data_IF_042754015502
#
_entry.id   IF_042754015502
#
_cell.length_a   1.000
_cell.length_b   1.000
_cell.length_c   1.000
_cell.angle_alpha   90.00
_cell.angle_beta   90.00
_cell.angle_gamma   90.00
#
_symmetry.space_group_name_H-M   'P 1'
#
loop_
_entity.id
_entity.type
_entity.pdbx_description
1 polymer ?
#
# COMPACT_ATOMS: atom_id res chain seq x y z
N UNK A 1 30.54 23.36 1.10
CA UNK A 1 30.93 22.74 -0.04
C UNK A 1 30.09 23.21 -1.41
N UNK A 2 31.29 23.33 -2.14
CA UNK A 2 31.34 24.01 -3.38
C UNK A 2 31.01 22.70 -4.43
N UNK A 3 29.75 22.60 -5.29
CA UNK A 3 29.28 21.94 -6.08
C UNK A 3 30.23 22.04 -7.46
N UNK A 4 30.99 21.17 -7.50
CA UNK A 4 31.66 20.99 -9.21
C UNK A 4 30.99 20.61 -10.14
N UNK A 5 31.57 20.65 -11.17
CA UNK A 5 30.23 20.59 -12.61
C UNK A 5 30.48 18.55 -12.13
N UNK A 6 31.15 18.04 -11.81
CA UNK A 6 31.25 16.42 -12.08
C UNK A 6 29.91 15.92 -10.88
N UNK A 7 30.32 16.66 -9.89
CA UNK A 7 28.69 16.40 -9.16
C UNK A 7 27.44 16.60 -9.50
N UNK A 8 27.23 17.98 -10.48
CA UNK A 8 25.82 18.56 -11.41
C UNK A 8 26.07 17.07 -12.41
N UNK A 9 26.92 16.28 -12.91
CA UNK A 9 26.60 14.95 -13.95
C UNK A 9 26.32 13.76 -13.10
N UNK A 10 26.59 13.99 -12.01
CA UNK A 10 25.86 12.59 -10.80
C UNK A 10 24.62 12.57 -10.72
N UNK A 11 24.41 14.18 -10.31
CA UNK A 11 22.85 14.43 -9.81
C UNK A 11 21.89 14.65 -11.02
N UNK A 12 22.40 14.52 -12.60
CA UNK A 12 21.57 14.39 -13.37
C UNK A 12 21.67 12.75 -13.24
N UNK A 13 22.60 12.29 -13.24
CA UNK A 13 22.10 10.79 -13.58
C UNK A 13 20.93 10.20 -12.09
N UNK A 14 21.61 10.69 -11.43
CA UNK A 14 20.56 10.36 -10.32
C UNK A 14 19.05 10.71 -10.48
N UNK A 15 18.65 12.01 -11.12
CA UNK A 15 17.20 12.10 -11.37
C UNK A 15 16.84 11.41 -12.98
N UNK A 16 17.88 11.15 -13.71
CA UNK A 16 17.70 10.52 -14.98
C UNK A 16 17.13 8.95 -14.51
N UNK A 17 17.66 8.20 -13.12
CA UNK A 17 17.43 7.45 -12.93
C UNK A 17 16.15 7.15 -12.17
N UNK A 18 15.93 7.93 -11.41
CA UNK A 18 14.68 8.34 -10.58
C UNK A 18 13.80 8.49 -11.83
N UNK A 19 13.39 9.34 -12.72
CA UNK A 19 12.72 9.38 -13.20
C UNK A 19 12.21 8.13 -14.42
N UNK A 20 12.93 7.55 -14.76
CA UNK A 20 12.92 5.88 -15.82
C UNK A 20 12.02 5.09 -14.74
N UNK A 21 12.88 5.03 -13.29
CA UNK A 21 11.60 3.87 -12.25
C UNK A 21 10.52 4.43 -11.91
N UNK A 22 9.88 5.86 -12.01
CA UNK A 22 8.93 6.60 -11.68
C UNK A 22 8.61 6.23 -12.97
N UNK A 23 8.45 6.33 -14.01
CA UNK A 23 8.11 6.13 -15.54
C UNK A 23 7.58 4.65 -15.71
N UNK A 24 8.46 3.69 -15.48
CA UNK A 24 8.16 2.40 -15.04
C UNK A 24 7.37 1.76 -14.28
N UNK A 25 7.26 2.51 -12.98
CA UNK A 25 6.17 1.79 -12.04
C UNK A 25 4.85 2.27 -12.40
N UNK A 26 4.05 1.23 -13.23
CA UNK A 26 2.83 1.28 -13.36
C UNK A 26 1.50 1.10 -12.55
N UNK A 27 0.65 1.22 -13.42
CA UNK A 27 -0.82 0.73 -12.26
C UNK A 27 -1.08 -0.33 -11.61
N UNK A 28 -1.36 -0.52 -10.62
CA UNK A 28 -1.24 -1.60 -10.09
C UNK A 28 -2.39 -2.64 -10.71
N UNK A 29 -1.48 -3.94 -10.58
CA UNK A 29 -2.14 -5.10 -11.57
C UNK A 29 -3.47 -5.92 -11.07
N UNK A 30 -3.43 -5.50 -9.19
CA UNK A 30 -3.90 -6.36 -8.24
C UNK A 30 -5.33 -5.96 -8.17
N UNK A 31 -6.51 -6.96 -7.63
CA UNK A 31 -7.73 -6.02 -7.64
C UNK A 31 -7.54 -5.60 -6.32
N UNK A 32 -8.11 -4.51 -5.94
CA UNK A 32 -8.45 -3.76 -4.67
C UNK A 32 -9.49 -4.81 -3.87
N UNK A 33 -9.25 -4.02 -2.52
CA UNK A 33 -10.22 -5.12 -1.28
C UNK A 33 -11.85 -4.18 -1.59
N UNK A 34 -13.07 -4.89 -1.71
CA UNK A 34 -14.14 -4.04 -1.64
C UNK A 34 -14.57 -3.28 -1.07
N UNK A 35 -14.71 -2.17 -0.97
CA UNK A 35 -15.29 -0.99 0.37
C UNK A 35 -16.79 -1.71 0.19
N UNK A 36 -17.69 -2.75 1.02
CA UNK A 36 -18.80 -3.28 1.01
C UNK A 36 -19.44 -3.57 2.43
N UNK A 37 -20.26 -4.10 2.84
CA UNK A 37 -20.52 -4.52 4.11
C UNK A 37 -19.85 -5.56 4.53
N UNK A 38 -19.12 -6.73 4.44
CA UNK A 38 -19.15 -7.52 4.20
C UNK A 38 -17.13 -7.54 5.08
N UNK A 39 -16.42 -6.25 3.73
CA UNK A 39 -15.02 -5.87 4.17
C UNK A 39 -14.69 -5.01 4.79
N UNK A 40 -15.67 -4.21 5.40
CA UNK A 40 -15.86 -3.18 6.21
C UNK A 40 -15.12 -3.30 7.51
N UNK A 41 -14.92 -4.91 8.35
CA UNK A 41 -14.10 -4.63 9.10
C UNK A 41 -12.72 -4.57 9.40
N UNK A 42 -12.45 -5.49 7.69
CA UNK A 42 -10.65 -4.81 7.18
C UNK A 42 -10.29 -3.45 7.42
N UNK A 43 -11.21 -2.41 6.82
CA UNK A 43 -11.48 -1.13 6.56
C UNK A 43 -11.29 -0.13 8.07
N UNK A 44 -11.85 -0.93 9.21
CA UNK A 44 -12.43 -0.56 10.45
C UNK A 44 -11.17 -0.67 11.34
N UNK A 45 -10.48 -1.85 11.14
CA UNK A 45 -9.49 -2.72 11.26
C UNK A 45 -7.98 -1.59 11.06
N UNK A 46 -8.04 -1.34 9.94
CA UNK A 46 -7.05 -0.93 9.97
C UNK A 46 -6.71 0.48 9.52
N UNK A 47 -7.71 1.24 9.69
CA UNK A 47 -7.53 2.79 10.01
C UNK A 47 -8.28 3.13 11.74
N UNK A 48 -8.35 1.92 12.45
CA UNK A 48 -8.98 2.58 13.65
C UNK A 48 -8.06 3.27 14.88
N UNK A 49 -6.84 3.91 14.26
CA UNK A 49 -6.27 4.32 14.64
C UNK A 49 -5.17 5.80 13.72
N UNK A 50 -6.48 5.88 12.59
CA UNK A 50 -6.45 7.14 11.68
C UNK A 50 -6.70 8.57 12.59
N UNK A 51 -5.94 9.12 12.42
CA UNK A 51 -6.07 10.97 12.99
C UNK A 51 -7.10 11.68 12.50
N UNK A 52 -7.73 12.12 13.68
CA UNK A 52 -9.49 12.80 12.98
C UNK A 52 -9.00 14.28 12.08
N UNK A 53 -9.99 15.05 12.26
CA UNK A 53 -9.54 15.92 11.15
C UNK A 53 -8.94 17.06 12.01
N UNK A 54 -9.16 17.16 13.09
CA UNK A 54 -8.41 18.14 14.18
C UNK A 54 -7.21 18.10 14.14
N UNK A 55 -6.14 16.81 13.82
CA UNK A 55 -4.57 16.33 14.24
C UNK A 55 -4.06 17.17 13.29
N UNK A 56 -2.85 16.88 13.74
CA UNK A 56 -1.96 18.30 12.94
C UNK A 56 -1.24 17.58 11.58
N UNK A 57 -1.66 18.60 10.83
CA UNK A 57 -0.70 17.94 9.02
C UNK A 57 0.15 17.22 8.92
N UNK A 58 1.16 17.20 9.87
CA UNK A 58 2.05 16.49 10.13
C UNK A 58 1.29 14.70 10.38
N UNK A 59 1.06 14.49 11.29
CA UNK A 59 0.23 13.08 11.69
C UNK A 59 -0.78 12.64 11.20
N UNK A 60 -1.26 13.58 9.92
CA UNK A 60 -1.93 13.05 8.73
C UNK A 60 -1.46 12.81 7.63
N UNK A 61 -0.17 13.24 7.39
CA UNK A 61 0.91 13.22 6.42
C UNK A 61 0.94 12.04 5.92
N UNK A 62 1.77 11.93 7.95
CA UNK A 62 2.74 10.50 7.46
C UNK A 62 1.82 9.48 8.05
N UNK A 63 0.49 9.34 8.52
CA UNK A 63 -0.02 8.44 9.01
C UNK A 63 -0.10 7.18 7.73
N UNK A 64 0.16 5.68 8.59
CA UNK A 64 0.17 4.43 8.02
C UNK A 64 -1.02 3.71 8.50
N UNK A 65 -1.80 3.06 7.47
CA UNK A 65 -2.99 2.26 8.45
C UNK A 65 -2.37 1.29 8.34
N UNK A 66 -2.68 0.47 9.82
CA UNK A 66 -2.51 -1.00 10.42
C UNK A 66 -2.87 -2.21 9.38
N UNK A 67 -2.36 -2.37 8.08
CA UNK A 67 -2.31 -3.55 6.66
C UNK A 67 -2.17 -4.66 7.47
N UNK A 68 -1.47 -4.88 9.04
CA UNK A 68 -1.08 -6.34 8.93
C UNK A 68 -2.08 -6.89 9.94
N UNK A 69 -2.36 -6.00 11.01
CA UNK A 69 -3.35 -6.25 11.83
C UNK A 69 -4.81 -6.30 11.09
N UNK A 70 -5.12 -5.82 10.39
CA UNK A 70 -6.19 -5.82 9.80
C UNK A 70 -6.81 -7.19 8.55
N UNK A 71 -5.24 -7.95 8.17
CA UNK A 71 -5.21 -8.85 7.61
C UNK A 71 -5.70 -10.30 8.27
N UNK A 72 -5.89 -10.26 9.45
CA UNK A 72 -6.05 -11.24 9.80
C UNK A 72 -7.57 -11.68 10.21
N UNK A 73 -8.81 -11.07 9.28
CA UNK A 73 -9.99 -11.16 9.06
C UNK A 73 -9.97 -11.81 7.59
N UNK A 74 -8.94 -11.91 6.63
CA UNK A 74 -9.15 -12.21 5.43
C UNK A 74 -9.33 -13.71 5.37
N UNK A 75 -8.24 -14.60 5.87
CA UNK A 75 -8.37 -15.84 6.39
C UNK A 75 -9.85 -16.86 6.70
N UNK A 76 -10.58 -16.11 7.50
CA UNK A 76 -11.87 -17.06 7.55
C UNK A 76 -12.88 -17.25 6.53
N UNK A 77 -12.37 -16.34 5.35
CA UNK A 77 -13.35 -16.21 4.38
C UNK A 77 -12.70 -16.92 3.29
N UNK A 78 -10.93 -16.09 2.56
CA UNK A 78 -10.64 -16.77 1.64
C UNK A 78 -9.98 -17.82 1.64
N UNK A 79 -9.67 -18.83 3.22
CA UNK A 79 -9.22 -20.11 2.95
C UNK A 79 -10.05 -20.64 4.10
N UNK A 80 -11.50 -20.92 4.65
CA UNK A 80 -12.12 -21.93 5.22
C UNK A 80 -13.31 -21.48 4.93
N UNK A 81 -14.42 -20.56 4.46
CA UNK A 81 -15.12 -20.46 4.31
C UNK A 81 -15.70 -20.43 2.64
N UNK A 82 -15.04 -21.29 1.58
CA UNK A 82 -14.79 -21.00 0.25
C UNK A 82 -14.65 -20.32 -0.89
N UNK A 83 -13.84 -19.05 -0.11
CA UNK A 83 -13.44 -18.25 -0.97
C UNK A 83 -12.39 -18.68 -1.90
N UNK A 84 -12.54 -19.62 -2.66
CA UNK A 84 -10.99 -20.03 -3.72
C UNK A 84 -10.02 -19.25 -3.96
N UNK A 85 -8.67 -18.85 -3.81
CA UNK A 85 -7.68 -17.98 -4.25
C UNK A 85 -7.09 -18.74 -5.81
N UNK A 86 -7.13 -18.04 -7.16
CA UNK A 86 -7.18 -18.48 -8.25
C UNK A 86 -5.88 -19.11 -8.14
N UNK A 87 -5.57 -20.25 -9.34
CA UNK A 87 -4.30 -21.15 -9.34
C UNK A 87 -3.31 -20.79 -9.37
N UNK A 88 -2.88 -19.42 -9.60
CA UNK A 88 -1.57 -18.73 -9.51
C UNK A 88 -1.79 -18.09 -8.65
N UNK A 89 -2.22 -17.84 -7.64
CA UNK A 89 -2.34 -16.56 -6.50
C UNK A 89 -1.11 -16.82 -5.75
N UNK A 90 -0.25 -16.07 -5.76
CA UNK A 90 1.12 -15.91 -4.45
C UNK A 90 0.49 -16.54 -3.67
N UNK A 91 1.48 -16.93 -2.26
CA UNK A 91 1.53 -17.80 -0.73
C UNK A 91 0.54 -16.50 -0.12
N UNK A 92 -0.03 -17.47 1.05
CA UNK A 92 -1.13 -16.50 1.61
C UNK A 92 -0.84 -15.26 2.64
N UNK A 93 0.44 -14.84 2.24
CA UNK A 93 0.80 -13.72 3.38
C UNK A 93 1.06 -12.51 2.96
N UNK A 94 0.08 -11.75 3.69
CA UNK A 94 0.20 -9.96 3.56
C UNK A 94 -0.41 -9.76 2.33
N UNK A 95 -1.94 -10.20 2.39
CA UNK A 95 -2.99 -9.84 1.64
C UNK A 95 -2.92 -8.08 1.43
N UNK A 96 -3.09 -7.16 1.85
CA UNK A 96 -3.05 -6.07 1.81
C UNK A 96 -2.08 -5.24 1.26
N UNK A 97 -0.87 -6.14 0.47
CA UNK A 97 0.46 -5.65 0.46
C UNK A 97 -0.15 -5.91 -1.03
N UNK A 98 -0.62 -6.34 -1.32
CA UNK A 98 -0.91 -6.26 -3.33
C UNK A 98 -2.52 -6.16 -3.33
N UNK A 99 -3.51 -6.05 -2.41
CA UNK A 99 -4.64 -5.99 -2.90
C UNK A 99 -4.83 -4.88 -1.54
N UNK A 100 -4.97 -3.65 -2.17
CA UNK A 100 -4.91 -2.41 -1.65
C UNK A 100 -6.53 -1.87 -1.23
N UNK A 101 -6.50 -1.74 -0.05
CA UNK A 101 -8.01 -0.40 0.60
C UNK A 101 -7.97 0.57 -0.87
N UNK A 102 -9.33 0.80 -0.65
CA UNK A 102 -10.22 2.50 -1.50
C UNK A 102 -9.77 3.22 -0.59
N UNK A 103 -9.45 4.01 -0.56
CA UNK A 103 -9.59 5.25 -0.20
C UNK A 103 -10.93 5.70 -0.51
#
# INVERSE_FOLDING_TARGET
MKIDKRDWMFVGLIVLVIGIFVGITGKEKTTTVPNNTMHKIVYDAAYKNAPGADASLFKRTFFKPDKKGAEVYCEPCHKEKGVAFPPNHPPKNRCLFCHKLKL
#
